data_IF_242007769704
#
_entry.id   IF_242007769704
#
_cell.length_a   1.000
_cell.length_b   1.000
_cell.length_c   1.000
_cell.angle_alpha   90.00
_cell.angle_beta   90.00
_cell.angle_gamma   90.00
#
_symmetry.space_group_name_H-M   'P 1'
#
loop_
_entity.id
_entity.type
_entity.pdbx_description
1 polymer ?
#
# COMPACT_ATOMS: atom_id res chain seq x y z
N UNK A 1 32.64 -12.31 -2.02
CA UNK A 1 31.39 -13.47 -2.18
C UNK A 1 30.61 -12.92 -3.21
N UNK A 2 30.25 -13.54 -4.23
CA UNK A 2 29.03 -13.39 -5.40
C UNK A 2 27.96 -13.85 -4.08
N UNK A 3 27.04 -12.57 -3.27
CA UNK A 3 26.24 -12.89 -3.31
C UNK A 3 24.50 -13.31 -4.16
N UNK A 4 24.16 -14.88 -3.98
CA UNK A 4 23.25 -15.43 -4.82
C UNK A 4 22.02 -14.20 -5.12
N UNK A 5 21.59 -13.82 -6.56
CA UNK A 5 20.51 -13.04 -6.50
C UNK A 5 19.16 -13.26 -5.81
N UNK A 6 18.15 -12.62 -5.63
CA UNK A 6 17.18 -13.22 -4.99
C UNK A 6 16.75 -13.80 -6.28
N UNK A 7 15.88 -14.68 -5.87
CA UNK A 7 14.57 -15.30 -6.68
C UNK A 7 13.02 -14.68 -6.95
N UNK A 8 12.69 -13.97 -8.05
CA UNK A 8 11.25 -13.65 -7.87
C UNK A 8 10.24 -14.77 -8.89
N UNK A 9 9.43 -15.37 -8.56
CA UNK A 9 8.90 -16.50 -9.19
C UNK A 9 7.74 -15.71 -10.11
N UNK A 10 7.17 -16.27 -11.22
CA UNK A 10 6.71 -16.00 -11.91
C UNK A 10 5.71 -16.84 -13.16
N UNK A 11 4.61 -16.63 -12.81
CA UNK A 11 3.58 -17.47 -14.10
C UNK A 11 2.40 -16.19 -14.88
N UNK A 12 2.09 -16.50 -15.74
CA UNK A 12 1.12 -15.93 -16.78
C UNK A 12 -0.02 -16.02 -16.13
N UNK A 13 -1.03 -15.70 -16.67
CA UNK A 13 -2.31 -15.45 -17.02
C UNK A 13 -2.89 -16.48 -17.61
N UNK A 14 -2.58 -17.50 -18.90
CA UNK A 14 -2.71 -18.55 -19.41
C UNK A 14 -3.23 -19.69 -18.66
N UNK A 15 -4.67 -20.31 -18.65
CA UNK A 15 -4.75 -21.46 -17.69
C UNK A 15 -4.90 -22.58 -19.41
N UNK A 16 -5.10 -23.77 -18.64
CA UNK A 16 -5.63 -24.54 -18.96
C UNK A 16 -6.77 -25.81 -18.52
N UNK A 17 -7.21 -26.65 -19.34
CA UNK A 17 -8.38 -27.59 -18.25
C UNK A 17 -8.04 -28.27 -17.26
N UNK A 18 -6.80 -28.31 -16.73
CA UNK A 18 -6.51 -28.75 -15.65
C UNK A 18 -5.87 -27.72 -14.34
N UNK A 19 -5.60 -26.70 -14.94
CA UNK A 19 -5.21 -25.48 -14.29
C UNK A 19 -5.75 -24.37 -14.22
N UNK A 20 -6.40 -23.66 -13.16
CA UNK A 20 -7.40 -22.37 -13.26
C UNK A 20 -6.10 -21.35 -12.78
N UNK A 21 -6.56 -20.18 -12.65
CA UNK A 21 -5.87 -19.12 -12.27
C UNK A 21 -5.27 -19.27 -10.65
N UNK A 22 -6.19 -19.94 -9.84
CA UNK A 22 -6.35 -19.67 -8.36
C UNK A 22 -5.38 -21.27 -8.00
N UNK A 23 -5.37 -21.92 -8.95
CA UNK A 23 -4.55 -23.10 -8.88
C UNK A 23 -3.17 -22.95 -9.06
N UNK A 24 -3.00 -21.49 -10.27
CA UNK A 24 -1.67 -21.55 -10.72
C UNK A 24 -0.97 -20.15 -9.39
N UNK A 25 -2.03 -19.60 -8.52
CA UNK A 25 -1.52 -18.84 -7.68
C UNK A 25 -1.19 -19.56 -6.28
N UNK A 26 -1.96 -20.40 -6.12
CA UNK A 26 -1.41 -21.32 -4.93
C UNK A 26 -0.26 -22.05 -5.40
N UNK A 27 0.63 -22.95 -6.57
CA UNK A 27 0.97 -23.15 -7.24
C UNK A 27 2.56 -22.68 -7.23
N UNK A 28 2.60 -21.25 -7.77
CA UNK A 28 3.73 -19.86 -7.45
C UNK A 28 3.88 -19.78 -6.17
N UNK A 29 3.15 -19.58 -4.96
CA UNK A 29 3.31 -19.26 -3.62
C UNK A 29 3.90 -20.44 -2.35
N UNK A 30 3.55 -21.54 -3.56
CA UNK A 30 4.27 -22.85 -2.52
C UNK A 30 5.66 -22.65 -3.75
N UNK A 31 6.28 -22.32 -5.11
CA UNK A 31 7.17 -23.08 -5.40
C UNK A 31 7.86 -21.73 -5.05
N UNK A 32 7.36 -20.63 -4.57
CA UNK A 32 8.68 -19.57 -4.47
C UNK A 32 9.01 -19.62 -2.55
N UNK A 33 8.21 -20.91 -1.86
CA UNK A 33 9.30 -21.34 -0.48
C UNK A 33 8.26 -20.96 0.54
N UNK A 34 6.79 -20.42 0.53
CA UNK A 34 5.99 -19.96 1.65
C UNK A 34 6.30 -20.86 3.08
N UNK A 35 6.58 -22.34 2.08
CA UNK A 35 6.66 -23.35 3.36
C UNK A 35 8.15 -22.95 4.31
N UNK A 36 9.16 -22.68 4.02
CA UNK A 36 10.11 -22.20 5.03
C UNK A 36 9.51 -20.96 5.90
N UNK A 37 8.27 -20.37 5.95
CA UNK A 37 8.25 -19.73 7.25
C UNK A 37 7.67 -20.90 8.31
N UNK A 38 7.38 -20.61 9.21
CA UNK A 38 7.16 -21.55 10.18
C UNK A 38 5.49 -20.41 10.77
N UNK A 39 4.62 -21.28 10.25
CA UNK A 39 3.20 -21.02 10.45
C UNK A 39 2.53 -21.19 11.59
N UNK A 40 2.86 -22.27 12.19
CA UNK A 40 2.30 -23.13 13.21
C UNK A 40 2.10 -22.10 14.61
N UNK A 41 0.57 -21.79 15.16
CA UNK A 41 -0.29 -20.90 15.54
C UNK A 41 0.36 -19.50 15.93
N UNK A 42 0.64 -19.23 14.34
CA UNK A 42 1.12 -17.65 14.47
C UNK A 42 -0.06 -16.71 13.67
N UNK A 43 -0.31 -15.47 14.56
CA UNK A 43 -1.06 -14.33 13.94
C UNK A 43 -0.40 -13.83 12.45
N UNK A 44 -1.23 -13.64 11.59
CA UNK A 44 -0.25 -13.37 10.29
C UNK A 44 -1.02 -12.47 9.40
N UNK A 45 -0.55 -11.43 9.26
CA UNK A 45 -1.24 -10.05 8.63
C UNK A 45 -1.30 -10.09 7.18
N UNK A 46 -2.50 -10.67 6.71
CA UNK A 46 -2.17 -10.63 5.27
C UNK A 46 -3.08 -8.76 4.68
N UNK A 47 -1.55 -8.61 4.72
CA UNK A 47 -1.43 -6.88 4.06
C UNK A 47 -2.30 -6.77 2.26
N UNK A 48 -3.28 -6.36 2.46
CA UNK A 48 -4.30 -6.27 0.96
C UNK A 48 -4.94 -4.79 1.18
N UNK A 49 -5.13 -4.22 -0.01
CA UNK A 49 -5.84 -2.79 -0.16
C UNK A 49 -7.06 -2.69 -0.49
N UNK A 50 -8.27 -3.03 0.31
CA UNK A 50 -9.55 -3.51 -0.20
C UNK A 50 -10.37 -2.29 -1.38
N UNK A 51 -10.10 -1.61 -2.11
CA UNK A 51 -10.33 -0.64 -2.68
C UNK A 51 -11.38 0.19 -2.82
N UNK A 52 -11.38 1.71 -3.19
CA UNK A 52 -12.08 2.52 -2.57
C UNK A 52 -13.35 2.19 -3.31
N UNK A 53 -14.35 2.64 -2.76
CA UNK A 53 -15.65 2.77 -3.06
C UNK A 53 -15.33 3.32 -4.78
N UNK A 54 -16.08 2.56 -5.63
CA UNK A 54 -16.12 3.02 -7.17
C UNK A 54 -15.14 2.37 -7.68
N UNK A 55 -13.73 2.11 -7.34
CA UNK A 55 -12.59 1.44 -8.07
C UNK A 55 -12.75 0.13 -8.57
N UNK A 56 -12.70 -0.07 -9.47
CA UNK A 56 -13.02 -1.67 -9.69
C UNK A 56 -11.14 -2.66 -10.64
N UNK A 57 -10.88 -1.79 -10.50
CA UNK A 57 -9.62 -2.45 -10.95
C UNK A 57 -8.88 -3.18 -9.72
N UNK A 58 -9.46 -2.74 -8.47
CA UNK A 58 -8.82 -3.40 -7.67
C UNK A 58 -8.90 -5.31 -7.40
N UNK A 59 -7.61 -5.89 -6.24
CA UNK A 59 -7.54 -7.62 -6.28
C UNK A 59 -9.05 -7.91 -5.80
N UNK A 60 -9.03 -8.90 -6.81
CA UNK A 60 -10.83 -9.98 -6.27
C UNK A 60 -10.47 -10.26 -5.13
N UNK A 61 -11.15 -10.50 -4.17
CA UNK A 61 -11.38 -11.51 -3.11
C UNK A 61 -10.62 -12.95 -3.24
N UNK A 62 -10.84 -13.55 -4.40
CA UNK A 62 -10.83 -14.63 -4.82
C UNK A 62 -9.13 -15.13 -4.59
N UNK A 63 -8.31 -13.86 -4.97
CA UNK A 63 -7.23 -13.83 -4.52
C UNK A 63 -6.42 -14.33 -2.92
N UNK A 64 -7.11 -13.04 -2.42
CA UNK A 64 -7.02 -13.34 -0.90
C UNK A 64 -7.30 -14.45 -0.60
N UNK A 65 -8.42 -15.30 -0.62
CA UNK A 65 -8.80 -16.61 -0.66
C UNK A 65 -7.70 -17.55 0.15
N UNK A 66 -7.29 -17.75 -1.92
CA UNK A 66 -6.04 -18.73 -1.51
C UNK A 66 -5.02 -18.46 -0.97
N UNK A 67 -4.43 -17.38 -0.50
CA UNK A 67 -3.15 -16.77 0.78
C UNK A 67 -3.96 -17.57 1.38
N UNK A 68 -5.37 -16.59 2.27
CA UNK A 68 -5.89 -17.22 3.74
C UNK A 68 -5.93 -19.01 3.82
N UNK A 69 -6.68 -19.55 2.60
CA UNK A 69 -6.59 -20.93 2.70
C UNK A 69 -5.23 -21.73 2.89
N UNK A 70 -3.91 -21.21 2.19
CA UNK A 70 -2.89 -21.48 2.48
C UNK A 70 -2.19 -21.28 3.59
N UNK A 71 -1.93 -20.23 4.23
CA UNK A 71 -2.00 -20.07 5.39
C UNK A 71 -2.64 -20.91 6.61
N UNK A 72 -3.88 -20.83 6.08
CA UNK A 72 -4.68 -22.17 7.62
C UNK A 72 -3.98 -23.93 7.16
N UNK A 73 -3.71 -24.06 6.31
CA UNK A 73 -2.94 -24.93 5.37
C UNK A 73 -1.64 -25.64 6.65
N UNK A 74 -1.05 -24.48 6.56
CA UNK A 74 0.09 -24.60 7.45
C UNK A 74 0.35 -24.14 8.69
N UNK A 75 -1.51 -23.89 9.74
CA UNK A 75 -1.08 -23.85 10.87
C UNK A 75 -1.31 -22.32 11.47
N UNK A 76 -1.36 -21.72 10.50
CA UNK A 76 -1.31 -19.77 10.63
C UNK A 76 -2.76 -19.22 11.25
N UNK A 77 -2.89 -18.25 11.14
CA UNK A 77 -3.68 -17.78 11.81
C UNK A 77 -4.20 -16.31 10.92
N UNK A 78 -4.74 -16.02 9.78
CA UNK A 78 -4.57 -14.99 8.71
C UNK A 78 -5.48 -14.16 9.16
N UNK A 79 -5.68 -12.70 9.27
CA UNK A 79 -6.45 -11.74 8.85
C UNK A 79 -6.19 -10.89 7.56
N UNK A 80 -7.15 -10.57 7.18
CA UNK A 80 -6.67 -8.87 6.18
C UNK A 80 -6.64 -7.80 6.40
N UNK A 81 -5.68 -7.11 6.17
CA UNK A 81 -5.53 -5.73 6.80
C UNK A 81 -5.41 -5.17 5.97
N UNK A 82 -5.74 -3.54 6.18
CA UNK A 82 -5.00 -2.60 5.60
C UNK A 82 -5.28 -1.24 7.42
N UNK A 83 -4.89 0.33 6.80
CA UNK A 83 -4.74 1.18 7.49
C UNK A 83 -5.35 2.25 7.04
N UNK A 84 -6.78 3.22 7.54
CA UNK A 84 -6.99 4.21 7.48
C UNK A 84 -6.48 5.23 6.78
N UNK A 85 -7.64 5.61 5.48
CA UNK A 85 -6.92 6.37 4.69
C UNK A 85 -6.53 7.55 5.41
N UNK A 86 -5.67 8.72 4.63
CA UNK A 86 -5.92 10.46 4.54
C UNK A 86 -6.80 11.14 4.13
N UNK A 87 -6.67 10.65 3.25
CA UNK A 87 -7.72 11.44 2.18
C UNK A 87 -9.47 11.68 2.21
N UNK A 88 -10.04 11.85 1.47
CA UNK A 88 -11.56 12.00 0.89
C UNK A 88 -11.79 10.57 0.33
N UNK A 89 -12.65 9.65 1.30
CA UNK A 89 -13.44 8.96 0.61
C UNK A 89 -14.00 8.05 1.53
N UNK A 90 -14.06 6.60 0.94
CA UNK A 90 -15.42 5.75 2.19
C UNK A 90 -14.13 4.88 3.18
N UNK A 91 -12.95 5.69 3.17
CA UNK A 91 -12.01 4.34 4.32
C UNK A 91 -11.11 5.36 5.33
N UNK A 92 -11.94 6.41 5.79
CA UNK A 92 -11.76 7.30 6.93
C UNK A 92 -11.47 6.81 8.33
N UNK A 93 -12.15 5.81 8.45
CA UNK A 93 -12.30 5.35 9.94
C UNK A 93 -12.70 3.77 9.86
N UNK A 94 -12.33 2.93 10.63
CA UNK A 94 -12.66 1.64 10.79
C UNK A 94 -13.81 1.20 10.21
N UNK A 95 -15.20 1.70 10.77
CA UNK A 95 -16.59 1.36 10.00
C UNK A 95 -16.67 1.50 8.89
N UNK A 96 -16.44 2.94 7.97
CA UNK A 96 -16.85 2.75 6.68
C UNK A 96 -15.42 2.26 5.82
N UNK A 97 -14.15 1.85 6.33
CA UNK A 97 -13.33 1.26 5.41
C UNK A 97 -13.61 -0.24 5.85
N UNK A 98 -14.22 -1.03 6.67
CA UNK A 98 -14.88 -2.09 6.91
C UNK A 98 -15.86 -2.69 5.76
N UNK A 99 -16.71 -1.30 5.70
CA UNK A 99 -17.80 -1.48 4.77
C UNK A 99 -17.52 -1.33 3.50
N UNK A 100 -16.87 -0.66 3.07
CA UNK A 100 -15.87 -0.72 1.72
C UNK A 100 -15.30 -1.68 1.22
N UNK A 101 -14.48 -2.71 2.28
CA UNK A 101 -14.13 -3.74 1.92
C UNK A 101 -15.22 -5.00 1.77
N UNK A 102 -16.45 -4.38 2.40
CA UNK A 102 -17.54 -5.65 2.01
C UNK A 102 -18.57 -5.35 0.91
N UNK A 103 -18.61 -4.15 0.37
CA UNK A 103 -18.63 -4.00 -0.65
C UNK A 103 -17.93 -4.13 -1.66
N UNK A 104 -16.83 -4.13 -1.64
CA UNK A 104 -15.92 -5.08 -2.47
C UNK A 104 -15.39 -6.40 -2.43
N UNK A 105 -16.66 -6.90 -1.57
CA UNK A 105 -16.62 -8.31 -1.46
C UNK A 105 -15.42 -9.11 -0.35
N UNK A 106 -15.00 -8.20 0.10
CA UNK A 106 -13.90 -8.91 1.80
C UNK A 106 -14.64 -8.87 2.49
N UNK A 107 -14.92 -9.90 2.78
CA UNK A 107 -15.70 -10.55 3.91
C UNK A 107 -15.35 -12.06 4.36
N UNK A 108 -15.66 -12.32 5.69
CA UNK A 108 -15.17 -13.46 6.49
C UNK A 108 -15.93 -14.89 5.24
N UNK A 109 -16.89 -14.69 4.78
CA UNK A 109 -17.58 -15.69 3.84
C UNK A 109 -17.19 -15.48 2.85
N UNK A 110 -16.22 -14.57 2.61
CA UNK A 110 -15.99 -14.79 0.69
C UNK A 110 -14.18 -15.13 0.65
N UNK A 111 -13.58 -14.92 1.63
CA UNK A 111 -12.32 -15.22 1.79
C UNK A 111 -12.10 -16.17 2.83
N UNK A 112 -12.75 -16.65 3.58
CA UNK A 112 -12.42 -17.38 5.19
C UNK A 112 -11.76 -17.22 5.82
N UNK A 113 -11.57 -15.80 6.36
CA UNK A 113 -11.03 -14.96 7.56
C UNK A 113 -11.55 -13.36 7.79
N UNK A 114 -11.26 -12.97 9.19
CA UNK A 114 -11.59 -11.71 9.08
C UNK A 114 -10.72 -10.39 8.68
N UNK A 115 -11.60 -8.96 8.68
CA UNK A 115 -11.11 -8.25 8.05
C UNK A 115 -10.60 -7.31 9.59
N UNK A 116 -9.49 -7.09 9.80
CA UNK A 116 -8.72 -6.17 11.15
C UNK A 116 -8.50 -4.61 10.40
N UNK A 117 -9.09 -3.52 10.62
CA UNK A 117 -8.15 -2.22 10.14
C UNK A 117 -7.53 -1.95 11.37
N UNK A 118 -6.01 -1.91 11.09
CA UNK A 118 -4.82 -2.33 11.94
C UNK A 118 -4.63 -1.21 12.55
N UNK A 119 -5.00 0.12 12.52
CA UNK A 119 -4.66 1.66 12.80
C UNK A 119 -6.38 1.28 13.57
N UNK A 120 -6.94 1.19 14.16
CA UNK A 120 -8.35 0.85 14.74
C UNK A 120 -9.27 2.10 14.58
N UNK A 121 -9.92 2.32 15.15
CA UNK A 121 -11.42 3.16 14.84
C UNK A 121 -11.30 4.31 14.11
N UNK A 122 -10.03 5.05 14.46
CA UNK A 122 -9.80 6.55 14.44
C UNK A 122 -8.58 6.67 13.64
N UNK A 123 -7.89 6.00 13.45
CA UNK A 123 -6.99 5.65 12.41
C UNK A 123 -5.53 6.14 13.49
N UNK A 124 -5.78 5.72 15.02
CA UNK A 124 -4.78 6.40 15.89
C UNK A 124 -4.32 5.38 17.31
N UNK A 125 -4.66 4.23 16.58
CA UNK A 125 -3.89 2.94 17.91
C UNK A 125 -2.68 2.31 16.66
N UNK A 126 -1.33 2.80 17.28
CA UNK A 126 -0.62 2.55 16.25
C UNK A 126 0.63 2.16 17.32
N UNK A 127 1.41 1.28 16.85
CA UNK A 127 3.18 1.18 17.37
C UNK A 127 3.49 2.19 17.06
N UNK A 128 5.16 2.65 17.52
CA UNK A 128 5.88 3.45 17.37
C UNK A 128 7.42 2.19 17.02
N UNK A 129 7.39 2.13 16.02
CA UNK A 129 8.69 1.76 15.79
C UNK A 129 10.17 2.34 15.34
N UNK A 130 11.37 2.60 16.42
CA UNK A 130 12.53 3.26 16.38
C UNK A 130 13.22 3.21 14.65
N UNK A 131 13.67 3.56 14.16
CA UNK A 131 14.44 3.22 12.87
C UNK A 131 15.67 4.19 13.00
N UNK A 132 16.52 3.89 13.69
CA UNK A 132 18.10 4.44 13.72
C UNK A 132 18.83 4.57 12.49
N UNK A 133 18.29 3.90 11.34
CA UNK A 133 19.42 4.35 9.91
C UNK A 133 18.23 4.96 9.23
N UNK A 134 17.17 5.16 9.40
CA UNK A 134 16.08 5.83 8.84
C UNK A 134 16.77 7.67 8.42
N UNK A 135 17.19 7.71 7.48
CA UNK A 135 17.40 9.58 6.99
C UNK A 135 16.28 10.37 7.35
N UNK A 136 14.89 9.70 6.84
CA UNK A 136 13.44 11.10 7.22
C UNK A 136 12.91 10.61 8.23
N UNK A 137 12.67 9.04 8.64
CA UNK A 137 11.96 8.95 9.49
C UNK A 137 12.78 8.17 11.10
N UNK A 138 12.23 8.58 12.26
CA UNK A 138 13.19 8.40 13.28
C UNK A 138 12.45 7.41 14.26
N UNK A 139 11.26 7.81 13.79
CA UNK A 139 10.35 6.57 14.42
C UNK A 139 9.01 6.43 13.71
N UNK A 140 8.80 5.16 12.84
CA UNK A 140 7.43 5.07 11.89
C UNK A 140 6.05 4.86 13.10
N UNK A 141 4.92 5.01 12.22
CA UNK A 141 3.95 4.90 12.98
C UNK A 141 3.23 4.30 12.50
N UNK A 142 3.08 2.95 13.06
CA UNK A 142 2.53 1.44 12.16
C UNK A 142 1.17 1.22 12.91
N UNK A 143 0.42 0.83 11.84
CA UNK A 143 -1.03 0.29 12.71
C UNK A 143 -0.78 -1.28 13.32
N UNK A 144 -1.66 -0.20 14.80
CA UNK A 144 -0.89 -1.78 16.27
C UNK A 144 -1.31 -3.42 15.84
N UNK A 145 -2.36 -3.48 14.81
CA UNK A 145 -2.89 -4.71 14.51
C UNK A 145 -1.38 -5.55 13.99
N UNK A 146 -0.57 -4.92 12.63
CA UNK A 146 0.22 -5.13 11.94
C UNK A 146 1.37 -5.98 12.76
N UNK A 147 1.99 -4.88 13.86
CA UNK A 147 2.68 -4.91 14.71
C UNK A 147 2.46 -5.99 15.72
N UNK A 148 1.61 -5.90 16.02
CA UNK A 148 0.94 -7.44 16.84
C UNK A 148 0.80 -8.81 16.02
N UNK A 149 0.96 -8.83 14.49
CA UNK A 149 1.18 -10.36 13.81
C UNK A 149 2.82 -10.54 14.05
N UNK A 150 3.24 -11.99 14.05
CA UNK A 150 3.68 -12.54 14.07
C UNK A 150 4.74 -12.40 12.33
N UNK A 151 3.67 -12.84 11.70
CA UNK A 151 4.12 -12.56 10.14
C UNK A 151 3.60 -11.73 8.99
N UNK A 152 4.04 -11.25 8.27
CA UNK A 152 3.49 -9.82 7.40
C UNK A 152 3.56 -10.76 5.74
N UNK A 153 2.21 -11.32 5.60
CA UNK A 153 2.16 -11.51 3.76
C UNK A 153 1.71 -9.91 3.10
N UNK A 154 2.33 -9.03 2.15
CA UNK A 154 1.77 -8.41 1.58
C UNK A 154 1.33 -9.25 -0.18
N UNK A 155 -0.15 -9.00 -0.08
CA UNK A 155 -0.80 -9.16 -1.81
C UNK A 155 -0.93 -7.78 -2.18
N UNK A 156 -0.48 -7.53 -3.37
CA UNK A 156 -0.24 -6.60 -3.78
C UNK A 156 -0.78 -6.73 -5.29
N UNK A 157 -1.76 -5.13 -5.77
CA UNK A 157 -2.19 -5.31 -6.85
C UNK A 157 -0.87 -4.16 -7.64
N UNK A 158 -0.21 -4.21 -8.60
CA UNK A 158 0.81 -3.90 -9.28
C UNK A 158 0.13 -2.70 -10.08
N UNK A 159 0.34 -1.60 -10.32
CA UNK A 159 -0.22 -0.40 -11.06
C UNK A 159 0.44 0.64 -10.53
N UNK A 160 0.05 1.50 -11.46
CA UNK A 160 0.25 2.95 -12.03
C UNK A 160 0.07 3.65 -10.27
N UNK A 161 0.65 4.91 -10.20
CA UNK A 161 0.35 5.78 -9.06
C UNK A 161 1.11 7.25 -9.20
N UNK A 162 0.25 8.18 -9.05
CA UNK A 162 0.71 9.49 -9.42
C UNK A 162 1.91 10.51 -8.60
N UNK A 163 1.61 9.88 -7.65
CA UNK A 163 3.05 10.88 -6.68
C UNK A 163 4.59 9.55 -6.64
N UNK A 164 4.08 8.12 -6.73
CA UNK A 164 5.69 6.94 -6.23
C UNK A 164 5.64 6.51 -7.95
N UNK A 165 4.78 6.80 -8.67
CA UNK A 165 5.15 6.00 -10.42
C UNK A 165 4.16 5.30 -10.70
N UNK A 166 4.47 3.57 -9.41
CA UNK A 166 4.28 2.55 -9.20
C UNK A 166 3.40 2.54 -7.74
N UNK A 167 2.89 1.45 -7.04
CA UNK A 167 2.44 0.57 -6.07
C UNK A 167 2.54 -0.27 -6.12
N UNK A 168 3.47 -0.99 -5.24
CA UNK A 168 4.12 -2.39 -5.42
C UNK A 168 3.93 -2.84 -3.98
N UNK A 169 4.66 -3.68 -3.46
CA UNK A 169 5.16 -4.36 -2.30
C UNK A 169 5.59 -3.26 -1.17
N UNK A 170 6.21 -2.59 -1.78
CA UNK A 170 7.31 -1.37 -1.27
C UNK A 170 5.80 -0.53 -0.26
N UNK A 171 5.02 0.29 -1.38
CA UNK A 171 3.87 0.93 -1.36
C UNK A 171 3.03 0.12 -0.44
N UNK A 172 2.49 -0.78 -0.62
CA UNK A 172 1.61 -1.43 0.05
C UNK A 172 2.13 -1.99 1.36
N UNK A 173 3.24 -1.98 1.83
CA UNK A 173 3.37 -2.05 3.37
C UNK A 173 4.17 -0.73 3.97
N UNK A 174 4.66 -0.27 3.45
CA UNK A 174 5.15 1.24 3.63
C UNK A 174 3.96 1.97 4.18
N UNK A 175 3.11 2.74 3.09
CA UNK A 175 2.34 3.56 3.14
C UNK A 175 1.14 2.51 3.65
N UNK A 176 0.83 1.86 3.17
CA UNK A 176 -0.49 0.66 3.54
C UNK A 176 -0.63 0.79 5.68
N UNK A 177 0.27 -0.18 5.81
CA UNK A 177 1.22 -0.10 6.96
C UNK A 177 0.49 1.22 8.25
N UNK A 178 0.75 2.32 7.75
CA UNK A 178 1.14 3.59 8.19
C UNK A 178 0.07 3.90 9.12
N UNK A 179 -0.04 4.33 10.30
CA UNK A 179 -1.28 4.73 11.12
C UNK A 179 -1.17 6.27 10.05
N UNK A 180 -2.62 6.75 10.77
CA UNK A 180 -3.05 8.21 10.54
C UNK A 180 -1.57 9.27 10.86
N UNK A 181 -0.85 9.20 11.35
CA UNK A 181 0.33 9.81 11.66
C UNK A 181 1.27 9.63 10.88
N UNK A 182 1.21 7.94 10.69
CA UNK A 182 2.25 7.87 9.90
C UNK A 182 2.46 8.17 8.53
N UNK A 183 1.41 8.20 7.73
CA UNK A 183 0.70 8.71 6.73
C UNK A 183 0.62 10.15 6.92
N UNK A 184 0.38 11.24 7.47
CA UNK A 184 0.87 12.18 7.53
C UNK A 184 1.91 12.63 7.36
N UNK A 185 2.96 11.81 8.13
CA UNK A 185 4.46 12.13 7.82
C UNK A 185 5.09 11.94 6.44
N UNK A 186 4.35 10.78 5.79
CA UNK A 186 4.79 10.36 4.89
C UNK A 186 4.60 11.20 3.48
N UNK A 187 3.37 12.16 3.58
CA UNK A 187 3.15 12.85 2.60
C UNK A 187 3.19 14.16 2.51
N UNK A 188 3.87 14.65 4.40
CA UNK A 188 4.33 16.18 4.19
C UNK A 188 5.35 16.14 5.34
N UNK A 189 5.55 17.16 6.04
CA UNK A 189 6.71 17.46 7.36
C UNK A 189 5.62 17.15 8.70
N UNK A 190 4.65 15.76 8.47
CA UNK A 190 3.49 15.61 9.63
C UNK A 190 2.63 16.84 9.86
N UNK A 191 2.30 18.18 9.04
CA UNK A 191 1.60 19.13 9.89
C UNK A 191 0.16 19.43 8.99
N UNK A 192 -0.92 19.43 9.00
CA UNK A 192 -2.06 19.35 8.69
C UNK A 192 -2.19 21.12 8.19
N UNK A 193 -2.96 21.36 7.03
CA UNK A 193 -3.39 23.00 6.51
C UNK A 193 -4.95 22.70 6.64
N UNK A 194 -5.60 23.66 6.23
CA UNK A 194 -6.79 24.13 6.21
C UNK A 194 -7.25 24.87 4.73
N UNK A 195 -7.60 24.32 4.24
CA UNK A 195 -8.24 24.83 2.70
C UNK A 195 -9.46 25.90 3.11
N UNK A 196 -8.90 27.30 3.34
CA UNK A 196 -10.17 27.85 3.70
C UNK A 196 -11.44 28.06 2.67
N UNK A 197 -11.61 27.84 1.53
CA UNK A 197 -13.33 27.94 0.78
C UNK A 197 -13.82 26.78 1.06
N UNK A 198 -13.53 25.37 1.60
CA UNK A 198 -14.29 24.28 2.15
C UNK A 198 -14.18 24.44 3.14
N UNK A 199 -13.36 25.28 4.25
CA UNK A 199 -13.72 25.58 5.62
C UNK A 199 -14.99 26.18 5.75
N UNK A 200 -16.35 25.28 6.79
CA UNK A 200 -17.60 26.02 6.93
C UNK A 200 -17.33 26.80 8.57
N UNK A 201 -16.37 26.20 9.15
CA UNK A 201 -16.46 26.43 10.70
C UNK A 201 -16.82 25.83 11.67
N UNK A 202 -16.58 24.48 11.59
CA UNK A 202 -18.21 23.74 11.94
C UNK A 202 -17.42 22.94 13.29
N UNK A 203 -16.44 23.50 13.76
CA UNK A 203 -15.92 22.87 15.19
C UNK A 203 -15.58 21.45 15.08
N UNK A 204 -15.57 20.84 14.26
CA UNK A 204 -15.03 19.17 14.39
C UNK A 204 -13.70 18.64 14.60
N UNK A 205 -13.08 19.26 13.79
CA UNK A 205 -11.40 19.56 14.07
C UNK A 205 -11.37 20.09 14.75
N UNK A 206 -11.53 20.96 15.71
CA UNK A 206 -11.11 21.72 16.85
C UNK A 206 -11.45 20.74 18.13
N UNK A 207 -12.87 20.37 18.01
CA UNK A 207 -12.90 19.59 18.97
C UNK A 207 -12.52 18.09 19.01
N UNK A 208 -11.98 17.79 17.81
CA UNK A 208 -11.25 16.51 18.19
C UNK A 208 -9.31 16.45 18.35
N UNK A 209 -9.14 17.77 18.61
CA UNK A 209 -7.92 18.42 18.75
C UNK A 209 -7.41 18.32 20.29
N UNK A 210 -6.58 17.16 20.83
CA UNK A 210 -6.29 16.69 22.30
C UNK A 210 -5.42 17.92 22.74
N UNK A 211 -4.54 18.95 21.44
CA UNK A 211 -3.78 19.49 21.75
C UNK A 211 -3.49 21.01 21.70
N UNK A 212 -4.72 21.74 21.79
CA UNK A 212 -5.26 23.22 21.63
C UNK A 212 -5.00 23.75 20.36
N UNK A 213 -4.29 22.76 19.25
CA UNK A 213 -3.58 23.52 17.84
C UNK A 213 -4.75 24.41 17.15
N UNK A 214 -5.86 24.05 17.27
CA UNK A 214 -7.20 24.67 16.26
C UNK A 214 -7.37 25.77 16.85
N UNK A 215 -8.13 26.90 16.25
CA UNK A 215 -8.64 27.95 16.18
C UNK A 215 -9.57 27.84 15.63
N UNK A 216 -10.85 28.51 15.86
CA UNK A 216 -11.97 29.31 14.90
C UNK A 216 -11.63 30.62 15.15
N UNK A 217 -11.90 31.45 13.63
CA UNK A 217 -11.39 32.86 13.17
C UNK A 217 -12.67 33.06 12.45
N UNK A 218 -13.53 33.78 12.43
CA UNK A 218 -14.81 34.06 11.34
C UNK A 218 -15.22 33.09 10.58
N UNK A 219 -15.51 31.84 11.33
CA UNK A 219 -16.10 30.71 10.75
C UNK A 219 -14.98 30.09 9.93
N UNK A 220 -13.55 30.18 10.16
CA UNK A 220 -12.32 29.44 9.54
C UNK A 220 -11.79 28.67 10.26
N UNK A 221 -11.29 27.34 10.49
CA UNK A 221 -10.12 26.78 11.11
C UNK A 221 -9.01 27.18 10.31
N UNK A 222 -7.94 27.59 11.63
CA UNK A 222 -6.57 27.70 11.77
C UNK A 222 -5.78 26.71 12.60
N UNK A 223 -4.93 26.11 12.30
CA UNK A 223 -4.13 25.09 13.24
C UNK A 223 -2.43 25.89 13.63
N UNK A 224 -2.52 26.28 14.76
CA UNK A 224 -1.13 26.51 15.31
C UNK A 224 -0.23 25.37 15.49
N UNK A 225 0.96 25.15 14.26
CA UNK A 225 1.58 24.29 13.93
C UNK A 225 2.61 23.79 15.01
N UNK A 226 3.26 25.07 16.33
CA UNK A 226 3.94 24.97 17.58
C UNK A 226 3.22 23.82 18.45
N UNK A 227 2.01 23.62 18.25
CA UNK A 227 1.49 22.86 18.93
C UNK A 227 0.90 22.01 18.39
N UNK A 228 0.80 21.43 17.34
CA UNK A 228 0.42 20.48 15.94
C UNK A 228 1.02 19.28 16.19
N UNK A 229 1.08 18.08 16.98
CA UNK A 229 2.41 17.32 16.89
C UNK A 229 1.32 16.07 15.85
N UNK A 230 0.85 16.43 14.73
CA UNK A 230 0.63 15.52 13.19
C UNK A 230 -0.19 14.66 13.52
N UNK A 231 -0.85 14.14 13.98
CA UNK A 231 -1.19 12.89 14.74
C UNK A 231 -2.71 12.70 13.33
N UNK A 232 -2.97 14.08 12.25
CA UNK A 232 -4.08 13.96 11.77
C UNK A 232 -5.72 14.01 11.78
N UNK A 233 -6.12 13.65 13.45
CA UNK A 233 -7.26 13.15 14.19
C UNK A 233 -8.31 14.34 13.26
N UNK A 234 -7.71 15.65 13.05
CA UNK A 234 -8.56 16.52 12.30
C UNK A 234 -9.06 16.74 11.18
N UNK A 235 -8.13 15.78 9.86
CA UNK A 235 -8.62 15.52 8.70
C UNK A 235 -9.36 14.09 8.73
N UNK A 236 -9.45 13.56 9.66
CA UNK A 236 -10.48 12.04 9.64
C UNK A 236 -11.85 12.93 10.35
N UNK A 237 -11.65 13.93 11.09
CA UNK A 237 -13.06 13.96 11.76
C UNK A 237 -13.31 15.16 10.66
N UNK A 238 -12.75 15.91 9.95
CA UNK A 238 -13.34 17.23 8.87
C UNK A 238 -14.52 16.67 7.62
N UNK A 239 -16.05 17.41 8.06
CA UNK A 239 -17.05 16.31 7.40
C UNK A 239 -17.16 17.48 5.58
N UNK A 240 -16.28 18.41 5.82
CA UNK A 240 -16.12 19.07 4.44
C UNK A 240 -15.05 18.55 3.74
N UNK A 241 -13.70 18.23 4.38
CA UNK A 241 -12.52 17.32 3.58
C UNK A 241 -11.44 18.89 3.21
N UNK A 242 -12.14 19.90 4.36
CA UNK A 242 -11.19 21.24 4.45
C UNK A 242 -9.95 21.01 5.24
N UNK A 243 -9.55 20.01 5.73
CA UNK A 243 -8.48 19.55 6.67
C UNK A 243 -7.32 19.13 5.77
N UNK A 244 -6.32 19.02 5.35
CA UNK A 244 -5.65 17.94 4.19
C UNK A 244 -4.03 17.96 4.97
N UNK A 245 -3.09 17.06 4.51
CA UNK A 245 -1.88 17.41 4.79
C UNK A 245 -1.12 18.51 3.58
N UNK A 246 -0.08 19.21 4.50
CA UNK A 246 0.50 20.09 3.70
C UNK A 246 0.83 19.87 2.50
N UNK A 247 1.11 18.99 2.32
CA UNK A 247 1.83 18.34 0.62
C UNK A 247 3.03 19.02 0.45
N UNK A 248 3.72 19.67 1.60
CA UNK A 248 5.79 20.81 1.21
C UNK A 248 6.62 19.67 0.98
N UNK A 249 6.70 17.95 0.28
CA UNK A 249 7.17 16.94 0.26
C UNK A 249 6.99 17.19 -1.18
N UNK A 250 8.31 16.74 -1.89
CA UNK A 250 8.54 16.30 -3.01
C UNK A 250 7.94 14.71 -3.34
N UNK A 251 7.19 14.10 -4.47
CA UNK A 251 7.19 12.94 -4.52
C UNK A 251 8.73 11.65 -4.10
N UNK A 252 9.52 12.17 -4.41
CA UNK A 252 10.84 11.50 -4.15
C UNK A 252 11.21 11.02 -3.02
N UNK A 253 10.60 12.39 -1.86
CA UNK A 253 11.25 12.00 -0.25
C UNK A 253 9.95 11.22 -0.50
N UNK A 254 8.70 11.32 -0.31
CA UNK A 254 7.21 10.43 0.17
C UNK A 254 8.11 8.78 -0.06
N UNK A 255 8.67 8.65 -1.25
CA UNK A 255 9.12 7.19 -1.70
C UNK A 255 10.06 6.72 -0.99
N UNK A 256 11.10 7.62 -0.66
CA UNK A 256 12.41 7.37 0.31
C UNK A 256 11.42 7.09 1.88
N UNK A 257 10.41 8.11 2.22
CA UNK A 257 9.70 7.57 3.25
C UNK A 257 8.77 6.19 3.56
N UNK A 258 8.13 5.81 2.13
CA UNK A 258 7.71 4.70 2.18
C UNK A 258 8.59 3.52 2.51
N UNK A 259 9.58 3.69 2.08
CA UNK A 259 10.90 2.39 1.88
C UNK A 259 11.11 2.50 3.54
N UNK A 260 11.62 3.51 3.77
CA UNK A 260 11.70 3.60 5.89
C UNK A 260 10.40 3.14 6.51
N UNK A 261 9.45 2.99 5.82
CA UNK A 261 7.84 3.17 6.79
C UNK A 261 8.24 1.49 6.37
N UNK A 262 8.40 0.53 4.91
CA UNK A 262 8.29 -0.75 5.10
C UNK A 262 9.11 -1.67 6.01
N UNK A 263 10.46 -0.83 5.95
CA UNK A 263 11.66 -1.22 6.57
C UNK A 263 11.30 -1.52 8.05
N UNK A 264 10.54 -0.41 8.70
CA UNK A 264 10.13 -0.10 10.17
C UNK A 264 9.00 -1.27 10.15
N UNK A 265 8.03 -1.69 9.13
CA UNK A 265 7.59 -3.27 9.54
C UNK A 265 8.02 -4.30 9.23
N UNK A 266 9.21 -4.57 8.41
CA UNK A 266 9.06 -6.26 7.44
C UNK A 266 10.65 -6.40 8.83
N UNK A 267 11.26 -5.32 9.04
CA UNK A 267 12.32 -5.68 10.09
C UNK A 267 11.92 -6.81 10.99
N UNK A 268 13.27 -7.56 11.06
CA UNK A 268 13.52 -8.76 12.35
C UNK A 268 12.11 -9.36 12.29
N UNK A 269 11.21 -9.72 11.39
CA UNK A 269 9.78 -10.51 11.44
C UNK A 269 9.99 -11.59 10.18
N UNK A 270 9.46 -12.91 10.07
CA UNK A 270 8.82 -13.16 8.81
C UNK A 270 7.99 -12.50 7.53
N UNK A 271 8.27 -12.60 6.82
CA UNK A 271 7.60 -11.66 5.49
C UNK A 271 7.73 -12.48 4.15
N UNK A 272 6.78 -12.17 3.69
CA UNK A 272 6.44 -12.97 2.19
C UNK A 272 5.88 -12.08 1.22
N UNK A 273 6.13 -11.86 -0.21
CA UNK A 273 5.16 -10.93 -1.01
C UNK A 273 4.94 -11.12 -2.53
N UNK A 274 3.51 -11.08 -2.55
CA UNK A 274 3.37 -11.64 -3.86
C UNK A 274 2.57 -10.38 -5.07
N UNK A 275 2.71 -10.31 -5.80
CA UNK A 275 2.37 -9.38 -6.28
C UNK A 275 1.45 -9.87 -7.62
N UNK A 276 -0.18 -9.20 -8.05
CA UNK A 276 -0.44 -9.33 -9.47
C UNK A 276 -0.32 -8.32 -10.17
N UNK A 277 0.26 -8.38 -11.41
CA UNK A 277 -0.03 -7.06 -12.44
C UNK A 277 -1.09 -7.44 -13.72
N UNK A 278 -1.85 -7.21 -13.39
CA UNK A 278 -3.54 -7.28 -13.94
C UNK A 278 -4.51 -6.06 -13.58
N UNK A 279 -5.10 -5.98 -14.52
CA UNK A 279 -5.24 -4.13 -14.53
C UNK A 279 -4.95 -3.31 -14.12
N UNK A 280 -3.76 -2.96 -14.90
CA UNK A 280 -2.68 -2.19 -14.50
C UNK A 280 -3.44 -1.02 -14.23
N UNK A 281 -4.09 0.18 -14.24
CA UNK A 281 -4.67 1.02 -13.94
C UNK A 281 -3.55 2.36 -13.82
N UNK A 282 -3.68 3.61 -14.87
CA UNK A 282 -2.35 4.81 -14.26
C UNK A 282 -2.66 5.48 -12.56
N UNK A 283 -3.78 5.06 -12.21
CA UNK A 283 -4.20 5.37 -10.44
C UNK A 283 -4.01 4.43 -9.69
N UNK A 284 -3.99 4.69 -8.31
CA UNK A 284 -3.83 3.82 -7.39
C UNK A 284 -5.28 3.81 -6.90
N UNK A 285 -5.05 2.35 -6.65
CA UNK A 285 -6.88 1.64 -5.73
C UNK A 285 -7.17 2.77 -4.30
N UNK A 286 -6.66 3.98 -4.37
CA UNK A 286 -7.17 4.50 -2.99
C UNK A 286 -8.09 5.95 -4.12
N UNK A 287 -7.98 5.68 -5.51
CA UNK A 287 -9.22 6.82 -6.04
C UNK A 287 -10.38 5.58 -6.56
N UNK A 288 -11.65 6.59 -6.14
CA UNK A 288 -12.89 5.94 -7.11
C UNK A 288 -13.02 5.48 -8.04
N UNK A 289 -12.00 6.27 -9.45
CA UNK A 289 -11.66 6.18 -10.90
C UNK A 289 -10.60 5.44 -10.49
N UNK A 290 -10.34 4.28 -11.71
CA UNK A 290 -9.29 3.49 -12.15
C UNK A 290 -8.90 3.85 -13.76
N UNK A 291 -9.54 4.15 -14.68
CA UNK A 291 -9.31 4.45 -15.66
C UNK A 291 -9.17 3.38 -16.47
N UNK A 292 -8.64 2.98 -18.12
CA UNK A 292 -8.32 1.94 -18.59
C UNK A 292 -7.44 1.20 -18.14
N UNK A 293 -6.90 0.42 -17.94
CA UNK A 293 -5.84 -0.27 -18.25
C UNK A 293 -4.74 -0.33 -19.19
N UNK A 294 -3.21 0.64 -18.48
CA UNK A 294 -2.41 1.06 -19.63
C UNK A 294 -1.46 -0.12 -20.36
N UNK A 295 -1.29 -1.36 -20.08
CA UNK A 295 -0.80 -2.50 -20.75
C UNK A 295 -1.57 -3.38 -20.32
N UNK A 296 -1.66 -4.78 -21.35
CA UNK A 296 -2.53 -5.91 -20.80
C UNK A 296 -2.26 -6.53 -19.61
N UNK A 297 -2.84 -7.85 -19.09
CA UNK A 297 -2.73 -8.44 -17.95
C UNK A 297 -1.69 -8.94 -18.04
N UNK A 298 -0.40 -9.03 -16.92
CA UNK A 298 1.24 -10.08 -17.17
C UNK A 298 0.86 -11.29 -16.38
N UNK A 299 1.13 -11.11 -15.48
CA UNK A 299 1.13 -12.27 -14.11
C UNK A 299 0.99 -11.76 -12.97
N UNK A 300 1.36 -12.89 -12.18
CA UNK A 300 1.52 -13.32 -10.72
C UNK A 300 2.94 -13.14 -10.47
N UNK A 301 3.62 -12.67 -9.74
CA UNK A 301 5.24 -12.76 -9.48
C UNK A 301 4.54 -13.17 -7.66
N UNK A 302 6.00 -13.71 -7.22
CA UNK A 302 6.33 -13.95 -5.77
C UNK A 302 7.55 -14.18 -5.45
N UNK A 303 7.39 -13.12 -3.97
CA UNK A 303 9.46 -13.76 -3.39
C UNK A 303 9.40 -13.21 -2.33
N UNK A 304 10.47 -13.69 -1.84
CA UNK A 304 11.00 -12.81 -0.19
C UNK A 304 11.31 -11.39 -0.21
N UNK A 305 11.67 -11.08 -1.52
CA UNK A 305 12.48 -9.73 -1.45
C UNK A 305 11.82 -8.80 -2.01
N UNK A 306 10.90 -7.52 -1.16
CA UNK A 306 9.77 -6.78 -1.91
C UNK A 306 10.54 -5.84 -2.86
N UNK A 307 11.83 -5.99 -2.86
CA UNK A 307 12.54 -4.73 -3.62
C UNK A 307 12.59 -5.48 -5.35
N UNK A 308 13.30 -6.82 -5.01
CA UNK A 308 13.40 -7.15 -6.03
C UNK A 308 12.16 -8.06 -7.34
N UNK A 309 11.18 -7.73 -6.18
CA UNK A 309 9.69 -8.30 -6.53
C UNK A 309 9.05 -6.88 -6.85
N UNK A 310 8.91 -5.66 -6.66
CA UNK A 310 8.53 -4.49 -7.12
C UNK A 310 9.47 -4.34 -8.48
N UNK A 311 11.28 -4.44 -8.37
CA UNK A 311 11.52 -4.44 -9.89
C UNK A 311 11.21 -5.35 -10.63
N UNK A 312 11.09 -6.75 -10.77
CA UNK A 312 10.41 -7.61 -11.83
C UNK A 312 9.11 -7.10 -12.60
N UNK A 313 8.25 -7.10 -11.52
CA UNK A 313 6.77 -6.24 -11.40
C UNK A 313 6.89 -4.83 -12.72
N UNK A 314 7.59 -4.26 -12.53
CA UNK A 314 8.18 -2.49 -13.12
C UNK A 314 8.73 -3.26 -14.53
N UNK A 315 9.72 -3.96 -14.50
CA UNK A 315 10.63 -4.42 -15.68
C UNK A 315 9.26 -5.50 -16.63
N UNK A 316 8.38 -6.07 -16.04
CA UNK A 316 7.43 -6.72 -16.61
C UNK A 316 6.00 -5.85 -17.44
N UNK A 317 5.69 -4.71 -16.44
CA UNK A 317 4.91 -3.65 -17.23
C UNK A 317 5.80 -3.28 -17.95
N UNK A 318 7.08 -2.51 -17.91
CA UNK A 318 7.54 -1.50 -19.07
C UNK A 318 7.73 -2.35 -20.77
N UNK A 319 7.70 -3.84 -20.77
CA UNK A 319 8.09 -4.67 -21.66
C UNK A 319 6.55 -5.47 -22.50
N UNK A 320 5.29 -4.33 -21.96
CA UNK A 320 4.19 -4.78 -22.31
C UNK A 320 3.96 -3.65 -23.96
N UNK A 321 3.42 -4.39 -24.83
CA UNK A 321 2.83 -3.33 -25.44
C UNK A 321 1.59 -2.46 -24.80
N UNK A 322 1.38 -0.99 -25.11
CA UNK A 322 0.65 -0.45 -24.79
C UNK A 322 -1.05 -0.53 -24.96
N UNK A 323 -2.15 -0.04 -24.38
CA UNK A 323 -3.13 -0.37 -24.49
C UNK A 323 -3.73 1.09 -25.32
N UNK A 324 -4.21 0.60 -26.66
CA UNK A 324 -4.74 1.68 -27.22
C UNK A 324 -5.90 2.43 -27.04
N UNK A 325 -6.44 4.11 -26.67
CA UNK A 325 -6.82 4.56 -25.66
C UNK A 325 -6.42 4.67 -24.58
N UNK A 326 -5.43 3.94 -23.39
CA UNK A 326 -5.22 4.39 -22.37
C UNK A 326 -4.65 5.69 -22.76
N UNK A 327 -4.63 6.34 -21.01
CA UNK A 327 -4.11 7.27 -21.30
C UNK A 327 -2.50 8.01 -21.36
N UNK A 328 -1.87 6.04 -21.58
CA UNK A 328 -0.37 5.71 -21.70
C UNK A 328 -0.06 6.35 -23.42
N UNK A 329 -1.23 5.89 -23.92
CA UNK A 329 -1.30 5.61 -25.41
C UNK A 329 -1.31 7.56 -25.90
N UNK A 330 -2.13 8.33 -25.19
CA UNK A 330 -2.39 9.34 -25.44
C UNK A 330 -1.20 9.94 -25.23
N UNK A 331 -0.01 9.95 -23.82
CA UNK A 331 1.51 10.53 -23.51
C UNK A 331 2.17 10.33 -25.01
N UNK A 332 1.86 11.45 -25.62
CA UNK A 332 3.01 11.86 -26.44
C UNK A 332 4.90 11.82 -26.19
N UNK A 333 5.18 10.63 -25.73
CA UNK A 333 6.31 10.24 -24.96
C UNK A 333 6.37 9.39 -25.57
N UNK A 334 8.24 9.14 -25.56
CA UNK A 334 9.07 8.02 -26.24
C UNK A 334 9.58 7.52 -25.36
N UNK A 335 9.59 7.53 -24.10
CA UNK A 335 10.09 6.56 -23.12
C UNK A 335 10.15 5.32 -23.04
N UNK A 336 10.91 4.50 -22.57
CA UNK A 336 11.09 3.40 -22.15
C UNK A 336 10.12 2.77 -20.97
N UNK A 337 9.73 4.08 -19.94
CA UNK A 337 9.11 3.75 -18.95
C UNK A 337 7.74 4.21 -18.88
N UNK A 338 6.42 3.28 -18.69
CA UNK A 338 5.62 3.41 -19.04
C UNK A 338 5.36 4.03 -17.76
N UNK A 339 5.52 4.20 -16.90
CA UNK A 339 5.12 5.02 -15.39
C UNK A 339 5.84 6.60 -15.12
N UNK A 340 6.56 6.60 -16.09
CA UNK A 340 7.18 7.87 -15.80
C UNK A 340 6.42 8.53 -17.05
N UNK A 341 6.14 7.73 -18.08
CA UNK A 341 5.72 8.37 -19.41
C UNK A 341 4.15 8.99 -18.88
N UNK A 342 3.22 8.34 -17.90
CA UNK A 342 2.11 8.43 -17.44
C UNK A 342 2.51 9.27 -16.25
N UNK A 343 3.04 9.40 -15.70
CA UNK A 343 3.64 10.23 -14.28
C UNK A 343 4.55 11.20 -14.31
N UNK A 344 5.35 11.91 -15.13
CA UNK A 344 6.54 12.71 -15.67
C UNK A 344 7.14 13.13 -13.75
N UNK A 345 5.98 13.90 -13.58
CA UNK A 345 6.91 14.24 -12.19
C UNK A 345 7.15 13.34 -11.03
N UNK A 346 7.31 11.84 -11.21
CA UNK A 346 7.29 10.82 -10.71
C UNK A 346 8.55 10.46 -11.15
N UNK A 347 9.56 9.67 -9.75
CA UNK A 347 10.95 8.71 -9.95
C UNK A 347 10.47 7.94 -9.21
N UNK A 348 9.98 6.45 -9.66
CA UNK A 348 9.70 5.54 -8.95
C UNK A 348 10.82 4.49 -8.42
N UNK A 349 12.09 5.31 -8.96
CA UNK A 349 13.55 4.72 -8.84
C UNK A 349 13.82 4.84 -7.44
N UNK A 350 13.62 6.04 -7.43
CA UNK A 350 13.83 6.69 -5.88
C UNK A 350 13.56 5.68 -4.54
N UNK A 351 11.86 4.98 -4.70
CA UNK A 351 11.77 4.41 -4.10
C UNK A 351 12.29 2.63 -3.70
N UNK A 352 13.34 2.22 -5.12
CA UNK A 352 13.81 1.09 -4.89
C UNK A 352 15.39 1.23 -4.23
N UNK A 353 15.97 2.18 -4.89
CA UNK A 353 17.19 2.53 -4.40
C UNK A 353 17.18 2.80 -2.90
N UNK A 354 16.28 3.54 -2.31
CA UNK A 354 16.60 3.99 -0.74
C UNK A 354 16.19 2.76 -0.17
N UNK A 355 14.99 1.65 -0.60
CA UNK A 355 14.67 0.03 0.19
C UNK A 355 15.93 -0.43 0.16
N UNK A 356 17.06 -0.36 -1.13
CA UNK A 356 17.83 -1.14 -0.90
C UNK A 356 19.15 -0.66 -0.33
N UNK A 357 19.29 0.69 0.16
CA UNK A 357 19.89 1.27 1.02
C UNK A 357 19.76 0.91 2.81
N UNK A 358 18.44 0.85 2.78
CA UNK A 358 17.56 -0.34 4.14
C UNK A 358 17.62 -1.14 4.40
N UNK A 359 18.52 -2.02 2.92
CA UNK A 359 18.55 -3.38 3.66
C UNK A 359 17.54 -3.67 3.64
N UNK A 360 16.31 -3.77 2.69
CA UNK A 360 15.06 -4.46 2.51
C UNK A 360 15.31 -5.08 0.97
N UNK A 361 16.18 -5.24 0.89
CA UNK A 361 16.05 -6.24 -0.57
C UNK A 361 17.30 -5.68 -1.44
N UNK A 362 16.70 -6.29 -2.76
CA UNK A 362 18.18 -6.03 -4.11
C UNK A 362 17.20 -5.73 -5.33
N UNK A 363 17.90 -4.57 -5.80
CA UNK A 363 16.90 -3.73 -6.55
C UNK A 363 17.60 -4.81 -8.68
N UNK A 364 18.15 -6.39 -8.40
CA UNK A 364 18.38 -7.11 -9.30
C UNK A 364 18.01 -7.85 -8.21
N UNK A 365 17.73 -9.36 -9.34
CA UNK A 365 16.78 -10.62 -9.04
C UNK A 365 17.18 -11.28 -10.67
N UNK A 366 17.01 -13.22 -9.68
CA UNK A 366 16.83 -13.89 -10.77
C UNK A 366 15.62 -14.23 -11.35
N UNK A 367 14.77 -13.92 -12.07
CA UNK A 367 13.30 -14.49 -12.50
C UNK A 367 13.42 -15.78 -13.02
N UNK A 368 12.27 -16.36 -12.04
CA UNK A 368 12.22 -18.18 -12.08
C UNK A 368 10.67 -18.29 -12.47
N UNK A 369 10.58 -19.30 -13.75
CA UNK A 369 9.25 -18.96 -14.97
C UNK A 369 8.77 -20.38 -14.07
N UNK A 370 7.38 -20.32 -13.84
CA UNK A 370 6.72 -22.15 -13.46
C UNK A 370 5.60 -22.12 -13.75
#
# INVERSE_FOLDING_TARGET
MNEALPKVYFTNFRTTFSENLLQKLRRLIVSAGIKNIDFDDKYVAIKIHFGEPGNLAFLRPNYAKVVVDLVRSLGGRPFLTDCNTLYVGGRKNALDHMDAAYENGFSPFSTGCHVIIADGLKGLDEAYVPLEDGEYVKEAKIGRAVMDADIVISLNHFKGHEGAGFGGAIKNIGMGCGSRAGKMEMHSSGKPVVNQSRCVGCFMCRRNCAHDAISIVDKKAFINHDKCVGCGRCIGSCPKDAVNPSGDHSNEILNKKMAEYAAAVLRGRPHFHISLVVDVSPYCDCHSENDVPIVPDVGMFASFDPVALDMACADAVNKQPVIAGSCLAEASRTHNDHFCDVHPTTNWKSQIEHAEKMGLGYGKYQLVEI
#
